data_IF_325823174888
#
_entry.id   IF_325823174888
#
_cell.length_a   1.000
_cell.length_b   1.000
_cell.length_c   1.000
_cell.angle_alpha   90.00
_cell.angle_beta   90.00
_cell.angle_gamma   90.00
#
_symmetry.space_group_name_H-M   'P 1'
#
loop_
_entity.id
_entity.type
_entity.pdbx_description
1 polymer ?
#
# COMPACT_ATOMS: atom_id res chain seq x y z
N UNK A 1 -0.75 14.86 -18.67
CA UNK A 1 0.82 14.01 -17.72
C UNK A 1 0.65 13.43 -16.56
N UNK A 2 0.40 12.78 -16.08
CA UNK A 2 0.41 12.14 -14.22
C UNK A 2 1.81 12.50 -13.99
N UNK A 3 1.76 13.01 -13.16
CA UNK A 3 3.38 13.29 -12.26
C UNK A 3 3.04 12.67 -10.62
N UNK A 4 4.44 11.75 -10.45
CA UNK A 4 4.03 11.68 -9.07
C UNK A 4 5.37 11.60 -8.13
N UNK A 5 5.54 12.50 -6.95
CA UNK A 5 6.31 12.92 -6.24
C UNK A 5 6.83 11.62 -5.16
N UNK A 6 7.95 11.02 -4.96
CA UNK A 6 8.23 10.05 -3.89
C UNK A 6 8.94 9.28 -4.52
N UNK A 7 9.66 8.70 -3.51
CA UNK A 7 10.99 7.29 -3.45
C UNK A 7 10.11 6.28 -3.49
N UNK A 8 10.65 5.15 -4.07
CA UNK A 8 9.51 4.06 -4.50
C UNK A 8 10.10 2.63 -3.07
N UNK A 9 10.66 3.47 -2.51
CA UNK A 9 10.78 2.91 -0.38
C UNK A 9 9.65 3.01 0.27
N UNK A 10 8.96 3.78 -0.41
CA UNK A 10 7.40 4.32 0.71
C UNK A 10 6.17 3.77 0.00
N UNK A 11 6.17 2.63 0.85
CA UNK A 11 4.88 1.48 0.58
C UNK A 11 4.07 2.36 0.03
N UNK A 12 3.73 3.90 0.41
CA UNK A 12 2.47 4.67 0.10
C UNK A 12 2.76 5.20 -1.50
N UNK A 13 3.72 4.83 -2.07
CA UNK A 13 4.48 5.87 -3.28
C UNK A 13 4.58 3.99 -4.07
N UNK A 14 4.40 3.37 -3.29
CA UNK A 14 4.56 1.93 -4.37
C UNK A 14 3.04 1.62 -4.46
N UNK A 15 1.80 1.91 -3.91
CA UNK A 15 0.25 2.21 -4.10
C UNK A 15 0.30 2.50 -5.20
N UNK A 16 0.62 3.85 -5.18
CA UNK A 16 0.07 4.64 -6.45
C UNK A 16 0.93 3.77 -7.85
N UNK A 17 2.22 3.79 -7.42
CA UNK A 17 2.81 2.98 -8.67
C UNK A 17 2.28 1.15 -9.45
N UNK A 18 1.46 0.89 -8.27
CA UNK A 18 0.89 -0.28 -8.72
C UNK A 18 -0.33 -0.26 -9.17
N UNK A 19 -1.03 1.01 -8.90
CA UNK A 19 -2.09 1.52 -9.56
C UNK A 19 -1.78 1.72 -10.62
N UNK A 20 -1.12 2.80 -11.42
CA UNK A 20 -0.83 3.21 -12.50
C UNK A 20 -0.32 2.06 -13.51
N UNK A 21 0.34 0.73 -12.80
CA UNK A 21 0.70 -0.04 -13.84
C UNK A 21 -0.42 -1.07 -13.96
N UNK A 22 -1.24 -0.56 -13.07
CA UNK A 22 -2.66 -2.19 -13.35
C UNK A 22 -3.16 -1.69 -14.48
N UNK A 23 -3.56 0.11 -14.14
CA UNK A 23 -3.65 0.81 -15.48
C UNK A 23 -3.73 1.36 -16.59
N UNK A 24 -2.51 1.21 -17.02
CA UNK A 24 -1.18 1.19 -18.13
C UNK A 24 -1.22 2.76 -18.59
N UNK A 25 -0.68 3.51 -17.47
CA UNK A 25 -0.56 4.87 -17.50
C UNK A 25 0.63 5.18 -17.59
N UNK A 26 1.02 6.04 -18.30
CA UNK A 26 2.28 7.05 -18.25
C UNK A 26 2.52 8.19 -17.48
N UNK A 27 3.24 7.46 -16.55
CA UNK A 27 3.64 8.12 -15.59
C UNK A 27 5.20 8.61 -15.21
N UNK A 28 5.64 10.10 -14.87
CA UNK A 28 6.77 10.70 -14.92
C UNK A 28 6.71 10.86 -13.42
N UNK A 29 7.62 9.93 -12.71
CA UNK A 29 8.39 9.72 -11.11
C UNK A 29 9.44 10.79 -11.26
N UNK A 30 9.30 11.58 -9.65
CA UNK A 30 9.84 12.70 -9.26
C UNK A 30 10.52 12.01 -8.09
N UNK A 31 11.78 11.53 -7.76
CA UNK A 31 12.44 11.45 -6.02
C UNK A 31 11.87 12.39 -5.43
N UNK A 32 11.46 11.93 -4.12
CA UNK A 32 11.12 12.96 -3.01
C UNK A 32 10.88 12.16 -1.82
N UNK A 33 11.08 12.82 -0.93
CA UNK A 33 10.85 12.47 0.92
C UNK A 33 12.15 11.69 1.33
N UNK A 34 12.18 11.95 2.35
CA UNK A 34 13.62 11.01 3.34
C UNK A 34 14.82 11.85 2.94
N UNK A 35 15.68 11.20 2.40
CA UNK A 35 16.99 11.64 1.66
C UNK A 35 17.19 12.58 0.45
N UNK A 36 15.91 12.26 -0.23
CA UNK A 36 16.02 13.11 -1.27
C UNK A 36 15.32 14.68 -1.13
N UNK A 37 14.81 14.84 -0.33
CA UNK A 37 14.62 16.35 0.52
C UNK A 37 13.41 16.44 -0.68
N UNK A 38 12.75 17.84 -0.75
CA UNK A 38 12.09 18.45 -1.48
C UNK A 38 10.47 18.80 -0.78
N UNK A 39 10.51 17.43 0.02
CA UNK A 39 9.18 17.82 0.79
C UNK A 39 8.98 18.97 2.16
N UNK A 40 9.93 19.66 2.07
CA UNK A 40 9.38 20.65 2.88
C UNK A 40 10.13 22.18 1.90
N UNK A 41 10.08 21.97 0.61
CA UNK A 41 9.98 23.44 0.09
C UNK A 41 8.89 24.05 -0.16
N UNK A 42 8.88 25.31 -0.26
CA UNK A 42 7.42 26.21 -0.44
C UNK A 42 6.79 25.35 -1.61
N UNK A 43 7.45 25.33 -2.77
CA UNK A 43 6.54 25.02 -3.60
C UNK A 43 5.71 23.38 -3.42
N UNK A 44 6.26 22.79 -2.76
CA UNK A 44 5.76 21.61 -2.90
C UNK A 44 4.66 21.31 -1.32
N UNK A 45 4.67 22.34 -0.11
CA UNK A 45 4.10 22.47 0.55
C UNK A 45 2.77 23.14 0.13
N UNK A 46 3.04 23.92 -0.86
CA UNK A 46 1.99 24.75 -1.27
C UNK A 46 0.58 23.29 -2.29
N UNK A 47 1.42 22.30 -2.30
CA UNK A 47 0.16 21.10 -3.34
C UNK A 47 0.21 20.39 -2.19
N UNK A 48 1.22 19.85 -0.79
CA UNK A 48 0.84 18.81 -0.01
C UNK A 48 1.43 19.50 1.47
N UNK A 49 0.15 20.26 1.90
CA UNK A 49 0.81 21.04 3.27
C UNK A 49 1.19 20.15 3.96
N UNK A 50 1.08 18.54 3.85
CA UNK A 50 1.76 17.68 5.29
C UNK A 50 3.27 17.54 5.14
N UNK A 51 3.74 17.83 3.70
CA UNK A 51 5.05 17.38 3.43
C UNK A 51 5.24 16.00 3.74
N UNK A 52 4.49 15.41 2.99
CA UNK A 52 4.38 13.84 2.65
C UNK A 52 4.54 13.46 1.72
N UNK A 53 4.98 12.05 0.65
CA UNK A 53 4.60 11.54 -0.14
C UNK A 53 3.92 10.49 -0.35
N UNK A 54 3.09 9.73 -0.60
CA UNK A 54 2.70 10.62 -2.47
C UNK A 54 2.14 11.71 -2.30
N UNK A 55 2.95 12.26 -3.76
CA UNK A 55 1.80 13.78 -4.22
C UNK A 55 1.50 13.18 -5.63
N UNK A 56 0.44 13.32 -5.96
CA UNK A 56 0.09 13.49 -7.65
C UNK A 56 0.25 14.88 -8.24
N UNK A 57 0.07 15.08 -9.83
CA UNK A 57 -0.70 16.21 -10.22
C UNK A 57 -0.91 15.47 -11.78
N UNK A 58 -1.86 15.65 -11.96
CA UNK A 58 -3.03 15.03 -13.38
C UNK A 58 -3.93 15.84 -14.05
N UNK A 59 -3.72 16.27 -14.57
CA UNK A 59 -4.15 17.61 -15.54
C UNK A 59 -4.76 18.86 -14.54
N UNK A 60 -3.73 18.97 -13.78
CA UNK A 60 -4.42 20.44 -13.14
C UNK A 60 -4.48 20.03 -11.46
N UNK A 61 -5.07 18.56 -11.38
CA UNK A 61 -5.47 18.05 -10.16
C UNK A 61 -4.17 17.99 -9.27
N UNK A 62 -3.81 17.91 -8.35
CA UNK A 62 -2.82 18.18 -7.43
C UNK A 62 -3.74 17.08 -5.52
N UNK A 63 -3.02 15.96 -5.96
CA UNK A 63 -4.02 15.04 -5.08
C UNK A 63 -2.44 14.43 -4.25
N UNK A 64 -3.28 14.47 -2.41
CA UNK A 64 -2.22 13.74 -1.60
C UNK A 64 -3.35 12.62 -0.87
N UNK A 65 -2.34 11.55 0.11
CA UNK A 65 -3.33 10.12 0.69
C UNK A 65 -2.88 9.08 -0.33
N UNK A 66 -2.44 8.19 0.16
CA UNK A 66 -2.16 7.23 -1.22
C UNK A 66 -2.91 6.42 -1.83
N UNK A 67 -4.29 6.47 -0.56
CA UNK A 67 -5.22 5.51 -0.43
C UNK A 67 -6.73 6.18 -1.43
N UNK A 68 -6.47 7.29 -1.17
CA UNK A 68 -7.55 8.42 -2.21
C UNK A 68 -6.73 8.86 -3.50
N UNK A 69 -5.72 8.82 -3.98
CA UNK A 69 -4.97 8.38 -4.92
C UNK A 69 -5.59 7.51 -5.91
N UNK A 70 -4.90 6.02 -4.95
CA UNK A 70 -5.41 4.78 -5.47
C UNK A 70 -7.16 4.94 -6.18
N UNK A 71 -7.66 5.51 -5.68
CA UNK A 71 -9.12 5.74 -5.54
C UNK A 71 -9.38 6.47 -7.09
N UNK A 72 -8.99 7.89 -7.13
CA UNK A 72 -8.91 8.49 -7.71
C UNK A 72 -8.31 8.05 -9.54
N UNK A 73 -7.42 7.47 -9.27
CA UNK A 73 -6.67 7.13 -10.51
C UNK A 73 -7.75 5.44 -10.94
N UNK A 74 -7.94 4.60 -10.09
CA UNK A 74 -9.35 3.67 -10.57
C UNK A 74 -10.21 4.20 -10.96
N UNK A 75 -11.49 4.95 -10.27
CA UNK A 75 -12.76 5.99 -10.55
C UNK A 75 -12.28 6.84 -12.17
N UNK A 76 -11.03 7.26 -12.10
CA UNK A 76 -10.80 7.94 -13.59
C UNK A 76 -10.61 7.08 -14.53
N UNK A 77 -10.11 5.83 -14.34
CA UNK A 77 -9.49 4.79 -15.67
C UNK A 77 -10.00 3.74 -15.95
N UNK A 78 -10.83 2.93 -15.06
CA UNK A 78 -10.82 1.63 -14.49
C UNK A 78 -12.54 1.70 -13.99
N UNK A 79 -13.98 2.62 -13.96
CA UNK A 79 -14.83 2.39 -14.01
C UNK A 79 -15.46 0.67 -14.19
N UNK A 80 -16.41 0.40 -12.99
CA UNK A 80 -16.59 -0.99 -13.55
C UNK A 80 -15.71 -2.16 -13.44
N UNK A 81 -14.52 -2.05 -13.48
CA UNK A 81 -13.51 -2.93 -13.70
C UNK A 81 -12.67 -2.67 -11.69
N UNK A 82 -11.52 -2.53 -11.86
CA UNK A 82 -10.85 -1.96 -10.69
C UNK A 82 -11.67 -1.22 -9.32
N UNK A 83 -12.47 -0.28 -9.79
CA UNK A 83 -13.45 0.68 -9.33
C UNK A 83 -15.02 0.40 -9.63
N UNK A 84 -15.38 -0.42 -8.65
CA UNK A 84 -16.65 -1.07 -8.59
C UNK A 84 -17.76 0.07 -8.63
N UNK A 85 -18.80 0.12 -9.04
CA UNK A 85 -19.91 1.13 -9.49
C UNK A 85 -20.86 0.81 -8.85
N UNK A 86 -21.60 -0.68 -8.58
CA UNK A 86 -22.16 -1.18 -7.84
C UNK A 86 -21.57 -0.77 -6.32
N UNK A 87 -22.32 -0.06 -5.57
CA UNK A 87 -22.53 0.33 -4.24
C UNK A 87 -22.13 -0.59 -3.29
N UNK A 88 -22.49 -2.01 -2.56
CA UNK A 88 -22.01 -2.34 -1.80
C UNK A 88 -20.74 -3.17 -2.13
N UNK A 89 -19.97 -3.18 -3.08
CA UNK A 89 -19.10 -3.51 -3.85
C UNK A 89 -17.87 -2.52 -3.69
N UNK A 90 -18.35 -1.43 -4.02
CA UNK A 90 -17.46 -0.33 -3.86
C UNK A 90 -17.30 0.03 -2.58
N UNK A 91 -18.26 -0.23 -1.36
CA UNK A 91 -17.97 0.24 -0.26
C UNK A 91 -17.38 -0.99 0.56
N UNK A 92 -17.83 -2.09 0.09
CA UNK A 92 -16.76 -3.31 0.95
C UNK A 92 -15.28 -3.18 0.49
N UNK A 93 -14.95 -2.86 -0.80
CA UNK A 93 -13.69 -2.08 -1.27
C UNK A 93 -13.19 -1.11 -0.42
N UNK A 94 -13.53 0.35 -0.36
CA UNK A 94 -13.36 1.45 0.09
C UNK A 94 -12.89 1.07 1.79
N UNK A 95 -13.65 0.03 1.88
CA UNK A 95 -13.37 -0.32 4.00
C UNK A 95 -12.35 -1.12 4.05
N UNK A 96 -12.08 -2.12 3.25
CA UNK A 96 -10.58 -2.36 3.60
C UNK A 96 -9.22 -1.33 3.15
N UNK A 97 -9.25 -0.69 2.32
CA UNK A 97 -8.26 0.48 2.04
C UNK A 97 -8.25 0.90 3.81
N UNK A 98 -9.62 1.55 4.25
CA UNK A 98 -9.37 2.29 5.33
C UNK A 98 -9.15 1.43 6.36
N UNK A 99 -9.56 0.42 6.19
CA UNK A 99 -8.76 -0.95 7.32
C UNK A 99 -7.35 -0.55 7.43
N UNK A 100 -6.99 -0.77 6.27
CA UNK A 100 -5.28 -0.96 5.85
C UNK A 100 -4.88 0.16 6.48
N UNK A 101 -5.25 1.15 6.09
CA UNK A 101 -4.72 2.41 6.76
C UNK A 101 -4.76 2.56 7.87
N UNK A 102 -6.25 2.50 8.65
CA UNK A 102 -6.26 2.69 10.39
C UNK A 102 -5.86 1.97 11.12
N UNK A 103 -5.86 0.21 10.76
CA UNK A 103 -5.67 -0.61 11.51
C UNK A 103 -4.43 -1.43 11.33
N UNK A 104 -4.10 -1.96 9.75
CA UNK A 104 -2.88 -3.15 9.46
C UNK A 104 -1.73 -1.66 9.35
N UNK A 105 -1.61 -1.13 8.77
CA UNK A 105 -0.29 -0.39 9.06
C UNK A 105 0.24 0.85 10.20
N UNK A 106 -0.72 0.84 11.39
CA UNK A 106 0.09 1.03 12.59
C UNK A 106 0.36 0.32 13.21
N UNK A 107 -0.67 -1.22 13.42
CA UNK A 107 -0.14 -2.71 14.01
C UNK A 107 1.43 -2.96 13.55
N UNK A 108 1.86 -3.03 12.28
CA UNK A 108 3.12 -3.63 11.62
C UNK A 108 4.36 -2.27 11.49
N UNK A 109 3.83 -0.82 11.64
CA UNK A 109 4.78 -0.10 12.12
C UNK A 109 5.73 -0.23 12.56
N UNK A 110 5.85 -0.40 13.87
CA UNK A 110 7.09 -0.33 14.80
C UNK A 110 8.00 -1.21 14.06
N UNK A 111 7.35 -2.86 13.51
CA UNK A 111 8.28 -3.85 13.50
C UNK A 111 8.90 -3.45 12.68
N UNK A 112 8.65 -2.66 11.50
CA UNK A 112 9.32 -2.05 10.25
C UNK A 112 9.96 -1.48 11.02
N UNK A 113 9.84 -0.37 11.19
CA UNK A 113 10.46 0.65 11.71
C UNK A 113 11.85 0.34 12.74
N UNK A 114 11.61 -0.74 13.31
CA UNK A 114 12.77 -1.60 14.39
C UNK A 114 13.50 -2.20 13.71
N UNK A 115 13.23 -3.00 12.65
CA UNK A 115 14.18 -4.40 11.77
C UNK A 115 14.38 -3.46 10.75
N UNK A 116 13.71 -2.43 10.25
CA UNK A 116 14.88 -2.29 8.59
C UNK A 116 15.09 -0.54 8.75
N UNK A 117 14.61 0.18 9.75
CA UNK A 117 15.17 1.45 9.81
C UNK A 117 15.81 1.61 10.77
N UNK A 118 16.06 0.82 12.58
CA UNK A 118 16.85 1.42 13.63
C UNK A 118 17.93 0.26 13.22
N UNK A 119 19.18 0.91 13.76
CA UNK A 119 20.86 -0.01 13.47
C UNK A 119 20.56 -0.87 14.72
N UNK A 120 20.87 -2.07 14.22
CA UNK A 120 20.89 -3.68 15.26
C UNK A 120 21.04 -3.38 16.53
N UNK A 121 21.78 -2.67 17.08
CA UNK A 121 22.17 -2.24 18.72
C UNK A 121 21.33 -1.64 19.16
N UNK A 122 20.59 -0.68 18.46
CA UNK A 122 19.58 0.23 19.01
C UNK A 122 18.23 -0.03 18.80
N UNK A 123 17.62 -1.38 18.87
CA UNK A 123 16.63 -2.02 18.38
C UNK A 123 15.54 -1.82 20.09
N UNK A 124 14.08 -1.77 19.68
CA UNK A 124 13.75 -2.05 20.79
C UNK A 124 12.65 -3.41 20.81
N UNK A 125 13.01 -4.30 21.30
CA UNK A 125 12.39 -6.00 21.05
C UNK A 125 11.46 -5.73 21.60
N UNK A 126 10.98 -5.11 23.06
CA UNK A 126 9.74 -5.07 23.59
C UNK A 126 8.48 -4.12 22.29
N UNK A 127 9.15 -3.54 21.51
CA UNK A 127 8.61 -2.51 20.52
C UNK A 127 8.15 -3.57 19.35
N UNK A 128 8.78 -4.79 19.06
CA UNK A 128 8.46 -5.66 17.73
C UNK A 128 8.00 -6.46 18.48
N UNK A 129 7.86 -6.89 19.71
CA UNK A 129 7.11 -7.92 20.27
C UNK A 129 5.92 -7.48 20.53
N UNK A 130 5.32 -6.02 20.63
CA UNK A 130 4.11 -5.39 20.51
C UNK A 130 3.12 -5.32 19.01
N UNK A 131 4.39 -5.23 18.26
CA UNK A 131 3.99 -4.82 16.66
C UNK A 131 3.51 -6.29 16.50
N UNK A 132 4.36 -7.34 16.54
CA UNK A 132 3.99 -8.58 16.40
C UNK A 132 2.70 -9.11 16.45
N UNK A 133 2.47 -8.66 18.05
CA UNK A 133 1.37 -8.98 18.71
C UNK A 133 0.18 -8.83 18.30
N UNK A 134 0.50 -7.14 17.54
CA UNK A 134 -0.89 -6.48 17.47
C UNK A 134 -1.20 -6.96 15.47
N UNK A 135 -0.08 -7.89 15.27
CA UNK A 135 -0.17 -7.88 13.50
C UNK A 135 -0.86 -8.91 12.88
N UNK A 136 -0.39 -9.96 14.10
CA UNK A 136 -0.21 -11.68 13.83
C UNK A 136 -2.02 -11.63 13.57
N UNK A 137 -3.14 -11.49 14.67
CA UNK A 137 -4.29 -11.50 14.49
C UNK A 137 -5.41 -11.08 13.56
N UNK A 138 -4.48 -10.11 12.62
CA UNK A 138 -4.88 -9.45 11.60
C UNK A 138 -4.68 -10.03 10.29
N UNK A 139 -3.49 -10.47 10.33
CA UNK A 139 -3.44 -11.86 9.31
C UNK A 139 -4.21 -12.87 9.47
N UNK A 140 -4.84 -12.98 10.58
CA UNK A 140 -5.60 -14.44 10.48
C UNK A 140 -7.00 -14.14 10.29
N UNK A 141 -7.13 -12.86 10.87
CA UNK A 141 -8.52 -11.87 10.01
C UNK A 141 -8.71 -12.16 8.31
N UNK A 142 -7.49 -11.84 7.86
CA UNK A 142 -7.51 -12.12 6.42
C UNK A 142 -7.15 -13.00 5.90
N UNK A 143 -6.88 -14.18 6.58
CA UNK A 143 -7.01 -15.34 6.08
C UNK A 143 -8.11 -15.96 6.11
N UNK A 144 -9.27 -15.84 7.17
CA UNK A 144 -10.23 -16.47 7.36
C UNK A 144 -11.34 -15.71 6.32
N UNK A 145 -11.24 -14.22 6.09
CA UNK A 145 -11.47 -13.71 4.91
C UNK A 145 -11.55 -13.95 3.66
N UNK A 146 -10.35 -14.45 3.45
CA UNK A 146 -9.87 -14.77 1.90
C UNK A 146 -10.02 -16.55 1.98
N UNK A 147 -10.20 -17.04 3.15
CA UNK A 147 -11.32 -18.63 2.73
C UNK A 147 -12.73 -18.48 1.84
N UNK A 148 -13.24 -16.96 2.26
CA UNK A 148 -14.56 -17.05 1.96
C UNK A 148 -14.54 -16.15 0.50
N UNK A 149 -13.55 -15.51 -0.27
CA UNK A 149 -13.54 -15.07 -1.31
C UNK A 149 -11.89 -14.79 -1.69
N UNK A 150 -12.13 -14.59 -3.20
CA UNK A 150 -11.10 -14.74 -4.13
C UNK A 150 -10.29 -13.78 -3.52
N UNK A 151 -10.71 -12.40 -3.39
CA UNK A 151 -9.98 -11.10 -3.44
C UNK A 151 -10.96 -10.21 -1.89
N UNK A 152 -10.64 -9.16 -1.84
CA UNK A 152 -10.81 -8.63 -0.71
C UNK A 152 -12.79 -7.69 -0.77
N UNK A 153 -12.41 -7.41 -2.01
CA UNK A 153 -13.53 -6.69 -2.66
C UNK A 153 -14.84 -7.77 -2.77
N UNK A 154 -14.69 -9.30 -2.49
CA UNK A 154 -15.13 -10.58 -3.42
C UNK A 154 -14.53 -11.23 -4.22
N UNK A 155 -15.07 -11.62 -5.34
CA UNK A 155 -14.35 -12.58 -6.40
C UNK A 155 -13.71 -12.08 -7.63
N UNK A 156 -13.33 -10.67 -7.45
CA UNK A 156 -12.61 -10.31 -8.71
C UNK A 156 -12.23 -8.80 -7.56
N UNK A 157 -10.38 -8.79 -8.27
CA UNK A 157 -9.40 -7.70 -8.14
C UNK A 157 -9.82 -6.69 -7.99
N UNK A 158 -9.99 -5.61 -7.22
CA UNK A 158 -10.04 -4.36 -7.22
C UNK A 158 -9.20 -3.33 -6.65
N UNK A 159 -9.36 -1.90 -6.40
CA UNK A 159 -8.65 -1.39 -6.02
C UNK A 159 -8.30 -1.63 -4.48
N UNK A 160 -8.77 -2.28 -3.69
CA UNK A 160 -8.93 -2.67 -2.17
C UNK A 160 -7.49 -3.27 -2.22
N UNK A 161 -7.66 -4.72 -3.13
CA UNK A 161 -6.43 -5.70 -3.11
C UNK A 161 -4.79 -4.69 -3.07
N UNK A 162 -4.48 -3.67 -3.66
CA UNK A 162 -3.46 -2.62 -3.75
C UNK A 162 -3.25 -2.40 -2.77
N UNK A 163 -3.78 -1.29 -1.86
CA UNK A 163 -3.18 -1.19 -0.73
C UNK A 163 -2.48 -2.61 0.63
N UNK A 164 -3.56 -3.36 0.27
CA UNK A 164 -3.50 -4.53 1.46
C UNK A 164 -2.29 -5.68 1.28
N UNK A 165 -2.53 -5.61 -0.26
CA UNK A 165 -0.94 -6.57 -0.79
C UNK A 165 -0.14 -5.94 -0.74
N UNK A 166 0.43 -4.61 -0.79
CA UNK A 166 1.63 -3.96 -0.55
C UNK A 166 1.68 -3.77 1.00
N UNK A 167 0.83 -3.72 1.94
CA UNK A 167 1.49 -3.95 3.52
C UNK A 167 1.65 -5.37 3.93
N UNK A 168 1.09 -6.30 2.96
CA UNK A 168 1.29 -7.79 3.03
C UNK A 168 2.98 -8.55 2.99
N UNK A 169 3.16 -7.61 1.53
CA UNK A 169 4.73 -7.78 1.55
C UNK A 169 5.53 -6.92 1.68
N UNK A 170 5.05 -5.92 2.59
CA UNK A 170 6.20 -5.48 3.87
C UNK A 170 6.01 -5.89 5.08
N UNK A 171 5.12 -6.75 5.68
CA UNK A 171 4.81 -7.59 6.60
C UNK A 171 5.98 -8.92 6.47
N UNK A 172 6.01 -9.60 5.18
CA UNK A 172 5.99 -10.74 5.08
C UNK A 172 7.84 -10.80 4.84
N UNK A 173 8.11 -9.69 4.34
CA UNK A 173 9.79 -9.48 4.39
C UNK A 173 10.63 -9.14 5.18
N UNK A 174 9.86 -8.98 6.63
CA UNK A 174 10.37 -8.91 7.97
C UNK A 174 10.91 -10.05 8.23
N UNK A 175 12.00 -9.89 9.09
CA UNK A 175 13.08 -11.40 9.75
C UNK A 175 11.96 -11.71 10.84
N UNK A 176 10.73 -12.21 10.89
CA UNK A 176 9.90 -12.89 11.82
C UNK A 176 9.63 -14.36 11.38
N UNK A 177 8.98 -15.08 12.06
CA UNK A 177 8.44 -16.24 11.75
C UNK A 177 6.91 -16.15 10.89
N UNK A 178 6.76 -16.92 9.65
CA UNK A 178 5.58 -17.41 9.01
C UNK A 178 4.93 -18.04 9.15
N UNK A 179 3.76 -17.87 10.43
CA UNK A 179 2.64 -19.25 10.15
C UNK A 179 1.90 -19.11 8.90
N UNK A 180 1.64 -20.43 8.91
CA UNK A 180 1.02 -21.00 7.50
C UNK A 180 -0.50 -20.22 7.17
N UNK A 181 -0.57 -18.98 6.30
CA UNK A 181 -2.20 -19.34 6.31
C UNK A 181 -2.72 -18.89 4.79
N UNK A 182 -3.04 -20.38 4.49
CA UNK A 182 -3.07 -20.78 3.09
C UNK A 182 -4.06 -20.13 2.19
N UNK A 183 -5.29 -19.21 2.46
CA UNK A 183 -6.06 -18.76 1.85
C UNK A 183 -5.22 -16.75 1.91
N UNK A 184 -4.35 -16.15 3.06
CA UNK A 184 -3.95 -15.67 2.15
C UNK A 184 -2.67 -15.53 1.57
N UNK A 185 -2.09 -16.48 1.79
CA UNK A 185 -0.88 -17.05 0.50
C UNK A 185 -1.31 -17.07 -0.73
N UNK A 186 -2.71 -17.80 -1.16
CA UNK A 186 -2.98 -17.94 -2.65
C UNK A 186 -3.54 -16.85 -2.73
N UNK A 187 -4.13 -15.80 -1.99
CA UNK A 187 -4.21 -14.20 -2.67
C UNK A 187 -2.98 -13.58 -2.78
N UNK A 188 -2.15 -13.63 -1.90
CA UNK A 188 -0.90 -13.11 -2.27
C UNK A 188 0.06 -13.86 -3.49
N UNK A 189 -0.14 -14.96 -3.52
CA UNK A 189 0.47 -15.13 -4.69
C UNK A 189 -0.39 -15.07 -6.57
N UNK A 190 -1.51 -14.78 -6.08
CA UNK A 190 -2.23 -14.22 -7.13
C UNK A 190 -2.30 -12.68 -7.69
N UNK A 191 -1.89 -12.00 -6.46
CA UNK A 191 -1.18 -10.79 -6.57
C UNK A 191 0.41 -10.52 -7.59
N UNK A 192 0.83 -11.47 -6.85
CA UNK A 192 2.32 -11.46 -7.68
C UNK A 192 2.75 -11.79 -8.71
N UNK A 193 1.29 -12.85 -9.30
CA UNK A 193 1.36 -12.68 -10.69
C UNK A 193 0.92 -11.64 -11.86
N UNK A 194 0.71 -10.64 -11.44
CA UNK A 194 0.15 -9.59 -11.97
C UNK A 194 1.08 -8.40 -12.67
N UNK A 195 1.16 -8.68 -13.72
CA UNK A 195 2.71 -7.71 -13.89
C UNK A 195 2.53 -6.12 -13.69
N UNK A 196 1.27 -5.61 -13.12
CA UNK A 196 1.21 -4.55 -12.35
C UNK A 196 2.21 -4.48 -11.02
N UNK A 197 2.96 -5.79 -10.46
CA UNK A 197 2.97 -5.74 -9.25
C UNK A 197 4.66 -5.42 -9.22
N UNK A 198 5.53 -6.08 -10.67
CA UNK A 198 6.68 -5.59 -11.00
C UNK A 198 7.06 -4.52 -10.44
N UNK A 199 8.31 -4.66 -9.72
CA UNK A 199 9.36 -3.12 -9.14
C UNK A 199 8.61 -2.64 -8.06
N UNK A 200 7.26 -3.29 -7.32
CA UNK A 200 6.38 -2.87 -6.51
C UNK A 200 6.63 -3.72 -5.32
N UNK A 201 6.19 -5.28 -5.44
CA UNK A 201 5.94 -6.14 -4.46
C UNK A 201 7.15 -7.39 -5.05
N UNK A 202 7.92 -7.01 -5.59
CA UNK A 202 9.24 -7.72 -6.09
C UNK A 202 10.55 -7.24 -5.16
N UNK A 203 10.31 -5.45 -4.85
CA UNK A 203 11.62 -4.92 -4.30
C UNK A 203 12.08 -5.33 -2.67
N UNK A 204 13.12 -5.34 -2.43
CA UNK A 204 13.31 -5.57 -0.86
C UNK A 204 13.00 -4.61 -0.10
N UNK A 205 12.24 -4.87 1.13
CA UNK A 205 12.41 -3.75 2.00
C UNK A 205 13.61 -2.91 2.29
N UNK A 206 13.39 -1.29 2.56
CA UNK A 206 14.22 -0.68 2.62
C UNK A 206 14.01 0.61 2.87
#
# INVERSE_FOLDING_TARGET
MLRLWGRTSSINVRKVLWATQELGLELQRTDAGGQFGIVREPQFLALNPNGLVPLIEDDGVALWESNTIVRYLCARHAPGDLYPEDLPTRFLAEQWMDWQQTTLNPAGRDAFLQWIRTPAAQRDDAAIARSVAATEPLMELLDAHLARHAYLAGDRFTMADIPVGCEIHRWWGLPQDRPARPHLERWYGALRARTGTLGVLDQPLS
#
